data_IF_185097657718
#
_entry.id   IF_185097657718
#
_cell.length_a   1.000
_cell.length_b   1.000
_cell.length_c   1.000
_cell.angle_alpha   90.00
_cell.angle_beta   90.00
_cell.angle_gamma   90.00
#
_symmetry.space_group_name_H-M   'P 1'
#
loop_
_entity.id
_entity.type
_entity.pdbx_description
1 polymer ?
#
# COMPACT_ATOMS: atom_id res chain seq x y z
N UNK A 1 -8.60 -7.32 14.92
CA UNK A 1 -9.43 -7.34 13.82
C UNK A 1 -9.29 -5.47 13.83
N UNK A 2 -9.75 -4.52 14.61
CA UNK A 2 -9.58 -3.30 14.89
C UNK A 2 -8.43 -2.99 14.57
N UNK A 3 -7.09 -3.45 15.39
CA UNK A 3 -6.05 -3.13 15.25
C UNK A 3 -5.17 -3.18 13.81
N UNK A 4 -5.71 -4.58 13.14
CA UNK A 4 -5.28 -4.34 11.74
C UNK A 4 -6.19 -3.49 11.13
N UNK A 5 -7.39 -2.88 10.61
CA UNK A 5 -8.10 -1.72 10.14
C UNK A 5 -7.29 -0.71 10.44
N UNK A 6 -6.92 -0.81 11.80
CA UNK A 6 -6.33 1.11 12.54
C UNK A 6 -5.11 0.80 11.70
N UNK A 7 -4.10 0.06 12.00
CA UNK A 7 -2.95 -0.03 10.76
C UNK A 7 -2.82 0.36 9.67
N UNK A 8 -3.66 -0.45 9.14
CA UNK A 8 -3.69 -0.46 7.54
C UNK A 8 -4.48 0.68 7.15
N UNK A 9 -5.06 1.96 7.64
CA UNK A 9 -5.65 2.81 6.81
C UNK A 9 -4.43 3.61 7.39
N UNK A 10 -3.78 3.64 8.74
CA UNK A 10 -2.41 4.75 8.66
C UNK A 10 -1.97 4.30 7.21
N UNK A 11 -1.33 3.19 7.18
CA UNK A 11 -0.52 2.79 6.21
C UNK A 11 -0.54 3.51 4.51
N UNK A 12 -1.64 3.26 4.55
CA UNK A 12 -2.80 3.92 2.99
C UNK A 12 -2.38 5.35 3.10
N UNK A 13 -2.88 5.91 4.65
CA UNK A 13 -2.73 7.37 4.25
C UNK A 13 -1.28 7.77 4.12
N UNK A 14 -0.30 7.21 5.19
CA UNK A 14 1.03 7.09 4.23
C UNK A 14 1.56 7.46 2.99
N UNK A 15 0.78 6.21 1.98
CA UNK A 15 1.11 5.82 0.97
C UNK A 15 0.67 7.20 0.06
N UNK A 16 -1.05 7.45 0.07
CA UNK A 16 -1.22 8.24 -0.41
C UNK A 16 -0.57 9.96 -0.18
N UNK A 17 0.10 10.11 1.04
CA UNK A 17 0.68 11.26 0.89
C UNK A 17 1.58 11.50 0.39
N UNK A 18 2.56 10.25 0.92
CA UNK A 18 3.66 9.80 0.04
C UNK A 18 3.75 10.08 -1.70
N UNK A 19 2.68 9.76 -2.02
CA UNK A 19 2.08 9.97 -3.64
C UNK A 19 1.71 11.76 -3.96
N UNK A 20 1.31 12.20 -3.25
CA UNK A 20 0.97 13.39 -3.03
C UNK A 20 2.33 14.46 -3.13
N UNK A 21 3.57 13.82 -2.49
CA UNK A 21 4.30 14.94 -2.12
C UNK A 21 6.00 13.91 -3.31
N UNK A 22 4.92 13.09 -3.99
CA UNK A 22 6.37 12.59 -4.90
C UNK A 22 7.64 11.72 -4.42
N UNK A 23 6.99 11.40 -3.03
CA UNK A 23 8.24 10.77 -2.25
C UNK A 23 8.58 9.55 -2.48
N UNK A 24 9.83 8.88 -3.53
CA UNK A 24 9.80 7.56 -3.49
C UNK A 24 10.18 6.68 -2.44
N UNK A 25 11.09 7.54 -2.19
CA UNK A 25 11.49 6.58 -0.67
C UNK A 25 10.57 6.06 -0.07
N UNK A 26 9.53 7.21 0.66
CA UNK A 26 8.58 6.77 1.55
C UNK A 26 7.51 5.87 0.90
N UNK A 27 6.95 6.09 -0.33
CA UNK A 27 6.85 5.09 -0.76
C UNK A 27 6.73 3.65 -0.89
N UNK A 28 8.42 3.54 -0.93
CA UNK A 28 9.14 2.37 -0.69
C UNK A 28 9.23 1.79 0.74
N UNK A 29 8.89 2.56 1.25
CA UNK A 29 9.31 1.86 2.74
C UNK A 29 7.74 2.10 3.60
N UNK A 30 6.87 2.23 2.98
CA UNK A 30 5.49 1.85 3.49
C UNK A 30 5.54 0.82 2.64
N UNK A 31 5.69 0.54 1.71
CA UNK A 31 4.89 -0.01 0.69
C UNK A 31 5.70 -1.66 1.58
N UNK A 32 6.99 -1.66 1.33
CA UNK A 32 8.11 -2.58 2.40
C UNK A 32 7.01 -3.21 3.75
N UNK A 33 6.67 -2.46 4.37
CA UNK A 33 5.95 -2.26 5.66
C UNK A 33 4.93 -2.90 5.73
N UNK A 34 4.30 -3.08 4.44
CA UNK A 34 2.31 -3.56 4.24
C UNK A 34 3.08 -4.84 4.03
N UNK A 35 3.98 -5.64 3.02
CA UNK A 35 4.23 -6.63 2.58
C UNK A 35 3.44 -8.17 3.44
N UNK A 36 4.57 -8.51 4.37
CA UNK A 36 4.59 -9.35 4.71
C UNK A 36 2.71 -9.49 5.53
N UNK A 37 2.21 -8.18 6.09
CA UNK A 37 0.47 -8.67 6.32
C UNK A 37 -0.54 -8.88 5.00
N UNK A 38 -0.21 -8.77 4.16
CA UNK A 38 -1.03 -8.97 3.19
C UNK A 38 -0.58 -10.01 2.27
N UNK A 39 0.76 -10.77 2.61
CA UNK A 39 0.70 -12.09 2.13
C UNK A 39 0.08 -12.60 3.15
N UNK A 40 0.38 -12.48 4.23
CA UNK A 40 -0.62 -13.48 5.00
C UNK A 40 -1.77 -13.71 4.66
N UNK A 41 -2.44 -12.87 4.45
CA UNK A 41 -4.13 -12.83 4.15
C UNK A 41 -3.89 -12.75 2.66
N UNK A 42 -3.15 -13.11 2.07
CA UNK A 42 -3.45 -14.11 0.42
C UNK A 42 -3.80 -13.18 -0.33
N UNK A 43 -3.73 -11.46 -0.21
CA UNK A 43 -3.88 -10.47 -1.39
C UNK A 43 -3.02 -10.17 -2.47
N UNK A 44 -2.54 -11.06 -3.16
CA UNK A 44 -1.49 -11.85 -4.30
C UNK A 44 -1.10 -10.79 -4.73
N UNK A 45 -2.40 -9.93 -5.49
CA UNK A 45 -2.41 -8.72 -6.55
C UNK A 45 -2.23 -7.63 -6.03
N UNK A 46 -2.19 -7.66 -4.90
CA UNK A 46 -1.61 -6.19 -3.88
C UNK A 46 0.13 -6.42 -3.48
N UNK A 47 -0.40 -7.84 -3.21
CA UNK A 47 1.34 -7.59 -2.51
C UNK A 47 2.24 -7.84 -3.73
N UNK A 48 1.82 -8.00 -5.18
CA UNK A 48 2.62 -7.36 -6.14
C UNK A 48 3.01 -6.41 -6.58
N UNK A 49 1.67 -5.56 -6.32
CA UNK A 49 1.95 -3.92 -6.52
C UNK A 49 2.99 -3.32 -5.54
N UNK A 50 2.93 -3.69 -4.06
CA UNK A 50 3.44 -3.51 -3.12
C UNK A 50 4.92 -3.88 -3.61
N UNK A 51 5.09 -5.02 -3.99
CA UNK A 51 6.92 -5.22 -3.99
C UNK A 51 7.20 -4.50 -5.25
N UNK A 52 6.58 -4.01 -6.27
CA UNK A 52 7.43 -2.73 -7.57
C UNK A 52 7.46 -1.76 -6.50
N UNK A 53 6.13 -1.08 -5.73
CA UNK A 53 6.78 -0.06 -4.87
C UNK A 53 8.20 0.10 -4.14
N UNK A 54 7.98 -1.07 -3.22
CA UNK A 54 9.62 -1.58 -2.75
C UNK A 54 10.65 -1.61 -3.20
N UNK A 55 10.87 -1.96 -4.55
CA UNK A 55 12.14 -1.64 -5.55
C UNK A 55 12.12 -0.38 -6.12
N UNK A 56 11.43 0.61 -6.04
CA UNK A 56 11.47 1.47 -6.99
C UNK A 56 12.42 2.49 -5.88
N UNK A 57 12.61 2.26 -4.36
CA UNK A 57 13.87 3.09 -3.85
C UNK A 57 14.79 3.57 -4.37
N UNK A 58 15.31 5.06 -4.80
CA UNK A 58 16.48 5.90 -5.26
C UNK A 58 16.06 6.00 -6.81
N UNK A 59 14.74 5.63 -7.07
CA UNK A 59 14.38 5.97 -8.58
C UNK A 59 14.15 7.43 -8.75
N UNK A 60 13.48 8.10 -9.77
CA UNK A 60 12.76 9.46 -10.49
C UNK A 60 11.05 8.64 -10.06
N UNK A 61 10.41 9.38 -9.39
CA UNK A 61 9.12 9.63 -9.70
C UNK A 61 8.50 9.13 -11.13
N UNK A 62 7.53 8.42 -11.23
CA UNK A 62 7.23 8.89 -12.33
C UNK A 62 5.45 8.23 -12.55
N UNK A 63 4.92 8.62 -13.45
CA UNK A 63 3.46 8.33 -13.55
C UNK A 63 2.85 7.23 -13.67
N UNK A 64 4.04 6.21 -14.12
CA UNK A 64 3.90 4.35 -13.85
C UNK A 64 4.05 4.29 -12.47
N UNK A 65 4.57 4.53 -11.15
CA UNK A 65 5.19 4.35 -9.93
C UNK A 65 3.76 4.89 -9.40
N UNK A 66 3.10 6.05 -9.69
CA UNK A 66 1.96 7.20 -9.26
C UNK A 66 0.90 6.22 -9.91
N UNK A 67 0.26 5.15 -10.78
CA UNK A 67 -0.49 4.37 -11.26
C UNK A 67 -0.72 2.89 -10.20
N UNK A 68 0.77 1.99 -10.35
CA UNK A 68 0.85 1.01 -9.52
C UNK A 68 0.43 1.93 -8.05
N UNK A 69 1.05 2.86 -7.36
CA UNK A 69 0.73 3.33 -6.14
C UNK A 69 -0.94 3.93 -5.89
N UNK A 70 -1.72 4.26 -6.89
CA UNK A 70 -3.36 4.42 -6.80
C UNK A 70 -4.36 2.71 -6.71
N UNK A 71 -3.31 2.16 -7.91
CA UNK A 71 -3.88 0.99 -7.70
C UNK A 71 -3.78 -0.40 -6.50
N UNK A 72 -3.27 -0.10 -5.84
CA UNK A 72 -2.79 -0.44 -4.94
C UNK A 72 -3.80 0.08 -3.44
N UNK A 73 -3.70 1.54 -3.82
CA UNK A 73 -4.54 2.25 -2.80
C UNK A 73 -6.06 1.53 -2.97
N UNK A 74 -6.53 1.46 -4.02
CA UNK A 74 -7.72 0.86 -4.04
C UNK A 74 -8.14 -0.26 -3.63
N UNK A 75 -7.04 -1.08 -3.90
CA UNK A 75 -7.29 -2.89 -3.21
C UNK A 75 -6.83 -2.80 -1.92
N UNK A 76 -6.31 -1.95 -1.15
CA UNK A 76 -5.90 -1.55 0.21
C UNK A 76 -7.22 -1.15 0.55
N UNK A 77 -8.02 -0.69 0.07
CA UNK A 77 -9.64 -0.06 0.55
C UNK A 77 -10.45 -1.25 0.42
N UNK A 78 -10.79 -1.85 -0.65
CA UNK A 78 -11.51 -3.15 -1.02
C UNK A 78 -10.87 -4.16 0.93
N UNK A 79 -9.71 -4.00 0.92
CA UNK A 79 -9.43 -5.42 2.25
C UNK A 79 -10.10 -4.72 3.20
N UNK A 80 -9.78 -3.30 3.83
CA UNK A 80 -10.30 -2.47 4.78
C UNK A 80 -11.93 -2.53 5.13
N UNK A 81 -12.68 -2.51 3.67
CA UNK A 81 -14.62 -2.57 3.08
C UNK A 81 -14.85 -4.35 3.97
N UNK A 82 -14.15 -5.34 3.07
CA UNK A 82 -14.24 -6.66 3.46
C UNK A 82 -14.26 -6.91 4.85
N UNK A 83 -12.95 -6.33 5.65
CA UNK A 83 -12.55 -6.57 7.31
C UNK A 83 -13.92 -5.49 8.03
N UNK A 84 -14.11 -4.79 7.78
CA UNK A 84 -15.56 -4.25 8.66
C UNK A 84 -16.33 -4.89 7.96
N UNK A 85 -17.16 -5.20 6.63
CA UNK A 85 -17.98 -5.76 6.33
C UNK A 85 -18.49 -7.15 7.71
N UNK A 86 -17.90 -7.41 8.13
CA UNK A 86 -18.00 -8.72 9.15
C UNK A 86 -18.47 -7.91 10.76
N UNK A 87 -19.17 -8.25 11.29
CA UNK A 87 -19.44 -7.79 12.44
C UNK A 87 -18.38 -8.52 13.60
#
# INVERSE_FOLDING_TARGET
LESFVAETRLNAERLQEAVENEDVDEMAAVSHKMIPLFTLIGAAELVALLKLLETSHGVPFTGELKEHALAALVLIEDVITQATAFP
#
